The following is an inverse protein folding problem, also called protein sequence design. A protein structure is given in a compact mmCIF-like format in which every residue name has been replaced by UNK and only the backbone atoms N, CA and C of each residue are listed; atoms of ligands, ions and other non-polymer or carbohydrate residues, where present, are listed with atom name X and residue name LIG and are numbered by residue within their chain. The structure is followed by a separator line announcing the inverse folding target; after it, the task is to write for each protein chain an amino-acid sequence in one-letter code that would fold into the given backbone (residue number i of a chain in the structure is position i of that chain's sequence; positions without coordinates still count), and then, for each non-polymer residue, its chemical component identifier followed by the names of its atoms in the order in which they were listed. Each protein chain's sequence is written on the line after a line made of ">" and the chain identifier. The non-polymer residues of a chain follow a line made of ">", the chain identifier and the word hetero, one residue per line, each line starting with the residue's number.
data_IF_627435074896
#
_entry.id   IF_627435074896
#
_cell.length_a   1.000
_cell.length_b   1.000
_cell.length_c   1.000
_cell.angle_alpha   90.00
_cell.angle_beta   90.00
_cell.angle_gamma   90.00
#
_symmetry.space_group_name_H-M   'P 1'
#
loop_
_entity.id
_entity.type
_entity.pdbx_description
1 polymer ?
#
# COMPACT_ATOMS: atom_id res chain seq x y z
N UNK A 1 15.83 8.61 -8.76
CA UNK A 1 15.51 7.09 -8.89
C UNK A 1 13.92 7.66 -10.00
N UNK A 2 12.86 8.38 -9.58
CA UNK A 2 11.94 8.03 -10.25
C UNK A 2 11.94 8.94 -11.76
N UNK A 3 12.58 10.04 -12.02
CA UNK A 3 13.07 10.71 -12.93
C UNK A 3 13.49 10.45 -14.10
N UNK A 4 13.97 9.19 -13.77
CA UNK A 4 15.03 8.58 -15.24
C UNK A 4 13.74 7.56 -15.39
N UNK A 5 12.81 6.59 -14.42
CA UNK A 5 12.04 6.15 -14.81
C UNK A 5 11.05 6.21 -15.52
N UNK A 6 10.72 8.06 -15.08
CA UNK A 6 9.85 8.73 -15.96
C UNK A 6 10.45 9.06 -17.74
N UNK A 7 11.14 9.16 -17.99
CA UNK A 7 12.21 9.97 -19.03
C UNK A 7 12.14 8.55 -19.60
N UNK A 8 12.37 7.58 -19.26
CA UNK A 8 12.21 6.23 -19.74
C UNK A 8 10.78 6.11 -20.62
N UNK A 9 9.56 6.14 -19.73
CA UNK A 9 8.41 6.05 -19.96
C UNK A 9 7.74 6.82 -21.28
N UNK A 10 8.56 8.18 -21.11
CA UNK A 10 7.72 9.02 -21.70
C UNK A 10 8.70 9.17 -23.77
N UNK A 11 10.16 8.41 -23.54
CA UNK A 11 10.77 7.73 -24.52
C UNK A 11 10.18 6.73 -25.39
N UNK A 12 9.72 5.80 -24.55
CA UNK A 12 8.94 4.39 -24.84
C UNK A 12 7.23 5.08 -25.63
N UNK A 13 6.60 5.94 -24.55
CA UNK A 13 5.84 6.50 -25.52
C UNK A 13 5.91 7.21 -26.67
N UNK A 14 7.01 7.79 -26.66
CA UNK A 14 7.34 8.80 -28.09
C UNK A 14 7.43 7.56 -29.51
N UNK A 15 8.13 6.61 -29.18
CA UNK A 15 8.52 5.32 -29.91
C UNK A 15 6.88 4.77 -30.37
N UNK A 16 6.53 4.53 -29.66
CA UNK A 16 4.92 4.13 -29.96
C UNK A 16 4.54 5.21 -30.68
N UNK A 17 4.29 6.88 -30.41
CA UNK A 17 3.88 7.25 -31.59
C UNK A 17 4.07 7.52 -32.66
N UNK A 18 5.44 7.50 -32.58
CA UNK A 18 6.35 6.99 -34.27
C UNK A 18 5.59 6.19 -35.15
N UNK A 19 5.22 4.67 -34.87
CA UNK A 19 4.63 3.79 -35.29
C UNK A 19 3.47 4.37 -36.19
N UNK A 20 2.68 4.92 -35.59
CA UNK A 20 1.96 5.85 -36.63
C UNK A 20 2.11 6.73 -37.44
N UNK A 21 3.62 7.36 -37.77
CA UNK A 21 3.65 8.01 -39.10
C UNK A 21 4.35 7.22 -39.85
N UNK A 22 4.15 8.39 -41.23
CA UNK A 22 5.16 7.61 -42.06
C UNK A 22 6.30 7.41 -42.14
N UNK A 23 7.08 6.43 -42.78
CA UNK A 23 8.11 6.03 -42.74
C UNK A 23 9.30 6.80 -42.83
N UNK A 24 9.10 8.33 -43.45
CA UNK A 24 10.10 9.22 -43.43
C UNK A 24 9.92 10.18 -42.72
N UNK A 25 9.10 10.01 -41.97
CA UNK A 25 8.93 11.22 -40.74
C UNK A 25 9.30 10.39 -38.86
N UNK A 26 9.77 9.14 -39.27
CA UNK A 26 9.83 8.34 -38.15
C UNK A 26 11.40 8.48 -37.76
N UNK A 27 11.47 8.74 -36.50
CA UNK A 27 12.86 8.98 -36.25
C UNK A 27 13.10 7.21 -35.13
N UNK A 28 14.87 6.73 -35.80
CA UNK A 28 15.32 5.87 -35.05
C UNK A 28 15.03 5.87 -33.41
N UNK A 29 15.36 4.71 -33.04
CA UNK A 29 15.32 4.05 -31.61
C UNK A 29 16.63 5.00 -30.80
N UNK A 30 17.60 5.32 -31.40
CA UNK A 30 19.15 6.04 -30.76
C UNK A 30 18.77 7.48 -31.02
N UNK A 31 18.09 8.08 -32.45
CA UNK A 31 17.86 9.51 -31.96
C UNK A 31 16.66 9.98 -30.92
N UNK A 32 15.84 9.01 -30.71
CA UNK A 32 15.15 9.34 -29.29
C UNK A 32 15.86 8.96 -27.89
N UNK A 33 16.50 7.86 -27.90
CA UNK A 33 17.60 7.66 -26.58
C UNK A 33 18.37 9.02 -26.90
N UNK A 34 18.99 9.39 -27.80
CA UNK A 34 20.21 10.11 -27.33
C UNK A 34 19.32 12.09 -27.30
N UNK A 35 17.72 12.01 -27.31
CA UNK A 35 16.94 13.63 -26.93
C UNK A 35 16.43 13.55 -25.89
N UNK A 36 16.14 12.10 -24.76
CA UNK A 36 15.89 11.87 -23.67
C UNK A 36 17.83 11.19 -22.67
N UNK A 37 18.78 11.59 -23.10
CA UNK A 37 19.78 11.41 -22.43
C UNK A 37 19.33 9.50 -21.73
N UNK A 38 19.27 8.81 -22.41
CA UNK A 38 19.03 7.79 -21.88
C UNK A 38 19.81 6.27 -22.58
N UNK A 39 20.62 5.16 -22.14
CA UNK A 39 21.46 4.94 -22.88
C UNK A 39 20.51 3.84 -24.35
N UNK A 40 20.82 4.05 -25.31
CA UNK A 40 20.21 2.68 -26.19
C UNK A 40 19.55 1.91 -26.16
N UNK A 41 20.19 0.88 -25.15
CA UNK A 41 20.40 -0.60 -24.81
C UNK A 41 18.71 -0.57 -23.67
N UNK A 42 19.03 0.51 -22.86
CA UNK A 42 18.03 0.83 -22.00
C UNK A 42 16.32 0.75 -22.88
N UNK A 43 16.17 1.90 -23.53
CA UNK A 43 14.94 2.25 -24.52
C UNK A 43 14.83 1.06 -25.44
N UNK A 44 15.90 0.00 -26.04
CA UNK A 44 15.89 -0.64 -26.71
C UNK A 44 15.05 -2.31 -26.17
N UNK A 45 15.55 -2.36 -24.76
CA UNK A 45 15.22 -3.60 -24.11
C UNK A 45 13.77 -3.37 -23.26
N UNK A 46 13.06 -1.69 -23.02
CA UNK A 46 12.03 -1.57 -22.61
C UNK A 46 10.92 -2.21 -23.92
N UNK A 47 11.60 -1.37 -24.94
CA UNK A 47 10.73 -1.43 -25.87
C UNK A 47 10.16 -3.16 -26.22
N UNK A 48 11.60 -4.23 -26.41
CA UNK A 48 11.35 -5.46 -26.91
C UNK A 48 10.56 -6.46 -25.45
N UNK A 49 10.77 -5.39 -24.72
CA UNK A 49 9.58 -6.38 -23.22
C UNK A 49 10.85 -6.81 -22.55
N UNK A 50 12.11 -7.02 -22.88
CA UNK A 50 12.47 -7.74 -22.00
C UNK A 50 13.45 -7.45 -20.60
N UNK A 51 12.96 -6.12 -20.77
CA UNK A 51 13.58 -5.14 -18.82
C UNK A 51 12.62 -6.09 -18.13
N UNK A 52 13.55 -6.93 -16.68
CA UNK A 52 12.52 -7.93 -15.96
C UNK A 52 12.50 -6.30 -15.17
N UNK A 53 10.86 -6.27 -14.71
CA UNK A 53 10.53 -5.16 -14.02
C UNK A 53 10.88 -5.78 -12.55
N UNK A 54 11.70 -5.48 -11.97
CA UNK A 54 12.24 -5.83 -10.85
C UNK A 54 10.89 -6.51 -9.83
N UNK A 55 9.77 -5.86 -9.87
CA UNK A 55 8.80 -6.32 -8.91
C UNK A 55 8.38 -7.33 -9.70
N UNK A 56 8.29 -7.84 -11.28
CA UNK A 56 7.68 -9.04 -12.06
C UNK A 56 8.74 -10.16 -11.27
N UNK A 57 10.12 -10.00 -11.62
CA UNK A 57 11.28 -10.69 -11.22
C UNK A 57 11.01 -11.43 -9.42
N UNK A 58 10.72 -10.50 -8.67
CA UNK A 58 10.46 -10.78 -7.40
C UNK A 58 9.77 -11.40 -7.09
N UNK A 59 8.37 -11.94 -8.03
CA UNK A 59 6.90 -12.11 -7.54
C UNK A 59 6.92 -13.68 -6.87
N UNK A 60 7.84 -14.35 -7.78
CA UNK A 60 7.90 -15.62 -7.08
C UNK A 60 8.63 -15.91 -5.56
N UNK A 61 9.39 -15.21 -5.17
CA UNK A 61 9.93 -14.80 -3.85
C UNK A 61 8.84 -14.48 -2.88
N UNK A 62 7.83 -13.38 -2.98
CA UNK A 62 7.06 -13.05 -2.53
C UNK A 62 5.85 -14.89 -1.62
N UNK A 63 5.68 -13.78 -0.21
CA UNK A 63 4.67 -15.00 0.83
C UNK A 63 3.82 -15.61 0.39
N UNK A 64 2.86 -14.63 -0.21
CA UNK A 64 1.47 -15.35 -0.98
C UNK A 64 1.31 -14.77 -2.87
N UNK A 65 1.08 -15.23 -2.92
CA UNK A 65 0.50 -15.47 -4.88
C UNK A 65 -0.06 -13.77 -4.81
N UNK A 66 -0.49 -13.47 -5.70
CA UNK A 66 -0.74 -12.15 -6.01
C UNK A 66 -2.49 -12.59 -5.78
N UNK A 67 -3.56 -13.65 -6.27
CA UNK A 67 -4.58 -14.02 -5.83
C UNK A 67 -5.19 -14.09 -4.67
N UNK A 68 -3.79 -14.76 -3.77
CA UNK A 68 -4.02 -14.53 -2.17
C UNK A 68 -3.81 -13.24 -1.34
N UNK A 69 -3.00 -11.90 -2.44
CA UNK A 69 -2.97 -11.00 -1.29
C UNK A 69 -4.25 -10.04 -2.07
N UNK A 70 -5.20 -10.47 -3.21
CA UNK A 70 -6.09 -10.04 -3.30
C UNK A 70 -7.26 -10.68 -3.12
N UNK A 71 -7.51 -11.94 -2.34
CA UNK A 71 -8.76 -12.90 -1.24
C UNK A 71 -8.55 -11.87 -0.27
N UNK A 72 -7.05 -11.83 0.48
CA UNK A 72 -6.70 -11.15 1.49
C UNK A 72 -7.09 -9.29 1.79
N UNK A 73 -6.65 -8.77 0.57
CA UNK A 73 -7.39 -7.27 0.43
C UNK A 73 -9.16 -7.35 0.58
N UNK A 74 -9.53 -8.23 -0.31
CA UNK A 74 -11.20 -8.30 -0.11
C UNK A 74 -12.28 -8.80 1.20
N UNK A 75 -11.11 -9.38 2.26
CA UNK A 75 -11.83 -9.64 3.26
C UNK A 75 -11.71 -8.66 4.69
N UNK A 76 -10.23 -7.78 4.06
CA UNK A 76 -10.17 -6.65 4.98
C UNK A 76 -10.88 -5.49 4.32
N UNK A 77 -11.51 -5.32 3.26
CA UNK A 77 -12.31 -4.14 2.72
C UNK A 77 -14.00 -4.45 3.25
N UNK A 78 -14.09 -5.97 3.47
CA UNK A 78 -15.53 -6.51 3.78
C UNK A 78 -15.44 -5.98 5.40
N UNK A 79 -14.21 -6.64 6.01
CA UNK A 79 -14.15 -6.05 7.55
C UNK A 79 -14.34 -4.60 7.71
N UNK A 80 -13.65 -3.90 6.93
CA UNK A 80 -13.42 -2.28 7.21
C UNK A 80 -14.77 -1.55 6.95
N UNK A 81 -16.17 -2.25 5.98
CA UNK A 81 -17.09 -1.90 5.67
C UNK A 81 -18.36 -2.17 7.07
N UNK A 82 -17.75 -3.28 7.89
CA UNK A 82 -18.83 -3.74 8.48
C UNK A 82 -18.43 -3.35 10.44
N UNK A 83 -17.68 -2.01 9.89
CA UNK A 83 -16.86 -1.46 11.18
C UNK A 83 -15.85 -1.82 11.84
N UNK A 84 -15.51 -2.75 11.59
CA UNK A 84 -14.65 -3.56 12.58
C UNK A 84 -13.07 -3.85 11.74
N UNK A 85 -12.26 -3.29 11.37
CA UNK A 85 -11.13 -3.40 10.66
C UNK A 85 -10.50 -4.34 11.14
N UNK A 86 -9.82 -5.72 10.50
CA UNK A 86 -9.10 -6.54 11.33
C UNK A 86 -7.58 -5.52 11.65
N UNK A 87 -7.22 -6.22 12.83
CA UNK A 87 -5.75 -5.77 13.04
C UNK A 87 -4.41 -6.13 12.41
N UNK A 88 -3.46 -5.16 12.54
CA UNK A 88 -2.39 -5.86 11.97
C UNK A 88 -1.71 -7.11 12.17
N UNK A 89 -1.89 -7.57 13.14
CA UNK A 89 -1.72 -8.83 13.62
C UNK A 89 -2.15 -9.86 13.17
N UNK A 90 -3.79 -9.99 13.02
CA UNK A 90 -4.80 -11.15 12.81
C UNK A 90 -4.03 -11.11 10.86
N UNK A 91 -3.91 -10.01 10.14
CA UNK A 91 -3.46 -9.98 8.73
C UNK A 91 -2.50 -10.56 8.59
N UNK A 92 -1.52 -10.82 9.87
CA UNK A 92 -0.47 -11.46 9.74
C UNK A 92 -0.52 -13.03 9.83
N UNK A 93 -1.52 -13.51 10.95
CA UNK A 93 -1.82 -14.67 11.50
C UNK A 93 -2.61 -14.99 10.16
N UNK A 94 -3.03 -14.24 9.33
CA UNK A 94 -4.19 -15.34 8.19
C UNK A 94 -2.85 -15.11 6.68
N UNK A 95 -1.90 -14.32 6.77
CA UNK A 95 -1.34 -14.54 5.77
C UNK A 95 -0.40 -15.74 5.75
N UNK A 96 0.22 -16.39 7.00
CA UNK A 96 0.61 -17.14 7.63
C UNK A 96 -0.54 -19.02 7.14
N UNK A 97 -1.82 -18.47 7.39
CA UNK A 97 -2.61 -19.59 7.39
C UNK A 97 -2.89 -20.12 6.05
N UNK A 98 -2.99 -18.74 4.71
CA UNK A 98 -3.29 -18.94 3.76
C UNK A 98 -2.18 -19.55 2.71
N UNK A 99 -0.41 -19.11 3.26
CA UNK A 99 0.56 -19.80 3.04
C UNK A 99 0.52 -21.59 3.23
N UNK A 100 -0.18 -21.49 4.55
CA UNK A 100 0.69 -22.95 4.97
C UNK A 100 -0.76 -23.56 3.70
N UNK A 101 -2.01 -23.32 3.91
CA UNK A 101 -3.30 -24.18 3.27
C UNK A 101 -2.44 -24.19 1.65
N UNK A 102 -1.77 -23.30 1.12
CA UNK A 102 -1.05 -23.47 -0.42
C UNK A 102 0.04 -24.60 -0.18
N UNK A 103 0.61 -24.70 0.78
CA UNK A 103 1.68 -25.34 0.74
C UNK A 103 1.37 -26.94 1.08
N UNK A 104 0.32 -27.78 1.32
CA UNK A 104 -0.58 -28.38 1.87
C UNK A 104 0.73 -28.91 3.02
N UNK A 105 0.79 -28.18 4.18
CA UNK A 105 1.47 -27.68 5.33
C UNK A 105 1.03 -28.35 6.57
N UNK A 106 1.64 -29.80 6.91
CA UNK A 106 1.24 -30.78 7.57
C UNK A 106 2.23 -30.78 8.99
N UNK A 107 1.84 -29.86 10.09
CA UNK A 107 2.19 -30.05 10.91
C UNK A 107 2.47 -30.69 11.98
N UNK A 108 1.80 -32.18 11.60
CA UNK A 108 2.84 -33.70 12.11
C UNK A 108 3.79 -33.97 11.51
N UNK A 109 3.95 -33.21 9.74
CA UNK A 109 5.14 -33.51 9.15
C UNK A 109 6.47 -32.01 9.30
N UNK A 110 6.09 -31.41 9.26
CA UNK A 110 6.89 -30.40 9.31
C UNK A 110 6.75 -29.15 10.16
N UNK A 111 7.90 -28.62 10.61
CA UNK A 111 7.85 -27.39 11.89
C UNK A 111 6.60 -26.17 11.28
N UNK A 112 6.31 -25.48 12.08
CA UNK A 112 5.73 -24.14 11.91
C UNK A 112 6.35 -23.43 11.00
N UNK A 113 6.70 -22.92 10.46
CA UNK A 113 6.89 -21.86 9.43
C UNK A 113 6.98 -20.61 10.45
N UNK A 114 8.36 -19.62 10.13
CA UNK A 114 8.93 -18.30 10.87
C UNK A 114 7.67 -17.52 10.80
N UNK A 115 7.21 -16.65 11.80
CA UNK A 115 5.91 -15.91 11.99
C UNK A 115 6.25 -14.86 10.88
N UNK A 116 5.38 -14.01 9.93
CA UNK A 116 5.61 -13.26 8.86
C UNK A 116 5.79 -12.43 9.83
N UNK A 117 7.28 -11.55 8.97
CA UNK A 117 7.60 -10.18 9.60
C UNK A 117 6.90 -8.93 9.45
N UNK A 118 7.37 -8.42 10.44
CA UNK A 118 6.57 -7.13 10.80
C UNK A 118 6.94 -6.11 9.14
N UNK A 119 8.17 -6.38 8.56
CA UNK A 119 8.43 -5.76 7.14
C UNK A 119 7.33 -6.21 5.96
N UNK A 120 6.74 -7.39 6.22
CA UNK A 120 6.25 -8.33 5.08
C UNK A 120 4.53 -6.57 4.87
N UNK A 121 3.78 -6.72 6.03
CA UNK A 121 2.52 -5.72 6.43
C UNK A 121 2.98 -3.88 5.64
N UNK A 122 4.29 -4.17 5.58
CA UNK A 122 4.10 -2.53 5.05
C UNK A 122 4.66 -2.68 3.70
N UNK A 123 5.44 -3.61 2.85
CA UNK A 123 5.24 -4.23 1.66
C UNK A 123 3.91 -4.33 0.88
N UNK A 124 2.99 -5.26 1.79
CA UNK A 124 1.70 -5.57 1.29
C UNK A 124 0.73 -3.94 1.09
N UNK A 125 1.02 -3.13 2.29
CA UNK A 125 0.07 -2.20 2.54
C UNK A 125 0.73 -1.06 1.52
N UNK A 126 2.17 -1.08 0.47
CA UNK A 126 2.59 -0.43 -0.40
C UNK A 126 2.43 -1.05 -1.97
N UNK A 127 1.91 -2.38 -1.62
CA UNK A 127 1.33 -3.09 -3.09
C UNK A 127 -0.22 -2.64 -3.32
N UNK A 128 -0.79 -2.58 -2.40
CA UNK A 128 -2.06 -2.79 -2.52
C UNK A 128 -2.37 -1.01 -0.98
N UNK A 129 -2.52 0.39 -2.05
CA UNK A 129 -2.94 1.47 -1.18
C UNK A 129 -4.54 1.46 -0.89
N UNK A 130 -5.27 0.72 -1.45
CA UNK A 130 -6.98 0.64 -1.23
C UNK A 130 -7.16 0.05 0.23
N UNK A 131 -6.33 -0.61 0.76
CA UNK A 131 -6.15 -1.19 2.37
C UNK A 131 -5.85 -0.24 3.40
N UNK A 132 -5.16 0.94 2.60
CA UNK A 132 -4.77 1.93 4.07
C UNK A 132 -5.69 2.83 4.03
N UNK A 133 -6.46 3.42 3.04
CA UNK A 133 -7.86 3.83 2.94
C UNK A 133 -8.78 3.15 3.69
N UNK A 134 -8.76 1.93 3.40
CA UNK A 134 -10.16 1.11 4.31
C UNK A 134 -10.14 0.96 6.15
N UNK A 135 -8.81 1.04 6.38
CA UNK A 135 -8.21 1.24 7.98
C UNK A 135 -8.41 2.44 8.29
N UNK A 136 -8.28 3.29 7.87
CA UNK A 136 -7.90 5.06 7.70
C UNK A 136 -9.65 5.22 8.33
N UNK A 137 -10.36 4.76 7.62
CA UNK A 137 -11.98 5.23 7.49
C UNK A 137 -12.11 4.08 8.95
N UNK A 138 -11.83 3.18 8.80
CA UNK A 138 -12.60 2.35 9.97
C UNK A 138 -11.93 2.95 11.26
N UNK A 139 -10.61 3.27 11.68
CA UNK A 139 -10.37 4.24 12.34
C UNK A 139 -10.80 5.88 12.68
N UNK A 140 -11.26 6.32 11.73
CA UNK A 140 -12.44 7.39 11.79
C UNK A 140 -13.59 6.75 12.28
N UNK A 141 -13.95 6.20 11.77
CA UNK A 141 -15.42 5.20 12.44
C UNK A 141 -15.29 5.23 13.75
N UNK A 142 -14.27 4.59 14.02
CA UNK A 142 -13.83 4.17 15.68
C UNK A 142 -13.95 5.49 16.69
N UNK A 143 -13.16 6.56 16.26
CA UNK A 143 -13.54 7.69 16.59
C UNK A 143 -14.75 8.51 16.76
N UNK A 144 -15.23 8.74 15.81
CA UNK A 144 -16.83 9.22 15.99
C UNK A 144 -17.58 8.77 16.51
N UNK A 145 -17.68 7.19 16.58
CA UNK A 145 -18.02 6.56 18.07
C UNK A 145 -17.76 6.59 19.51
N UNK A 146 -16.30 7.13 19.62
CA UNK A 146 -15.88 7.43 20.72
C UNK A 146 -15.73 8.70 21.17
N UNK A 147 -16.29 9.56 20.16
CA UNK A 147 -16.82 11.18 20.44
C UNK A 147 -18.18 11.20 20.60
N UNK A 148 -18.95 10.01 20.81
CA UNK A 148 -20.27 10.56 21.30
C UNK A 148 -20.59 11.11 22.38
N UNK A 149 -21.92 12.03 21.97
CA UNK A 149 -22.27 13.42 22.81
C UNK A 149 -21.97 12.50 23.80
N UNK A 150 -22.91 11.12 24.20
CA UNK A 150 -23.60 10.84 25.53
C UNK A 150 -21.75 10.41 26.25
N UNK A 151 -20.61 10.28 26.27
CA UNK A 151 -19.59 10.32 26.24
C UNK A 151 -18.75 11.73 26.61
N UNK A 152 -19.29 12.50 25.80
CA UNK A 152 -18.54 13.77 25.75
C UNK A 152 -19.31 14.39 27.06
N UNK A 153 -20.47 14.44 27.12
CA UNK A 153 -21.07 15.25 27.79
C UNK A 153 -20.76 14.99 29.44
N UNK A 154 -20.30 13.81 30.33
CA UNK A 154 -20.23 13.77 31.74
C UNK A 154 -18.18 14.34 31.89
N UNK A 155 -17.79 13.88 30.86
CA UNK A 155 -16.15 14.58 30.58
C UNK A 155 -16.35 15.90 30.67
N UNK A 156 -17.07 16.51 29.56
CA UNK A 156 -16.98 18.07 29.87
C UNK A 156 -17.64 18.24 31.21
N UNK A 157 -18.61 18.13 31.46
CA UNK A 157 -19.41 18.58 32.40
C UNK A 157 -18.12 18.00 34.11
N UNK A 158 -17.08 16.98 34.22
CA UNK A 158 -16.25 16.97 34.93
C UNK A 158 -15.32 18.20 35.11
N UNK A 159 -14.99 17.87 33.78
CA UNK A 159 -14.21 19.34 33.89
C UNK A 159 -14.41 20.45 33.93
N UNK A 160 -15.66 20.89 33.71
CA UNK A 160 -16.10 22.17 34.08
C UNK A 160 -16.32 22.18 35.91
N UNK A 161 -16.92 21.43 36.75
CA UNK A 161 -16.48 21.66 37.93
C UNK A 161 -15.11 21.80 38.78
N UNK A 162 -14.46 20.61 37.77
CA UNK A 162 -12.69 20.84 38.10
C UNK A 162 -12.34 22.17 37.93
N UNK A 163 -12.79 23.00 37.01
CA UNK A 163 -12.68 24.08 35.94
C UNK A 163 -12.94 25.25 37.27
N UNK A 164 -14.19 25.15 38.00
CA UNK A 164 -14.78 26.01 38.98
C UNK A 164 -13.97 25.86 40.43
N UNK A 165 -13.61 24.75 40.70
CA UNK A 165 -13.25 24.39 41.86
C UNK A 165 -11.34 24.44 42.13
N UNK A 166 -11.14 24.97 41.20
CA UNK A 166 -9.77 25.52 40.90
C UNK A 166 -9.14 26.58 40.60
N UNK A 167 -10.54 27.69 40.41
CA UNK A 167 -10.39 28.90 39.76
C UNK A 167 -9.42 29.27 38.39
N UNK A 168 -9.54 27.67 37.62
CA UNK A 168 -8.84 28.78 36.35
C UNK A 168 -8.84 29.43 35.49
N UNK A 169 -8.36 30.15 35.01
CA UNK A 169 -8.44 31.49 34.05
C UNK A 169 -8.41 30.78 32.80
N UNK A 170 -9.37 30.98 32.29
CA UNK A 170 -9.53 30.61 30.73
C UNK A 170 -8.29 30.66 29.42
N UNK A 171 -7.42 31.39 30.33
CA UNK A 171 -6.00 32.28 29.77
C UNK A 171 -4.98 31.08 29.93
N UNK A 172 -5.49 30.22 30.81
CA UNK A 172 -4.28 29.22 31.36
C UNK A 172 -4.32 27.79 30.98
N UNK A 173 -5.37 27.46 29.67
CA UNK A 173 -5.55 26.45 29.00
C UNK A 173 -4.76 26.71 27.94
N UNK A 174 -3.71 25.82 27.84
CA UNK A 174 -2.84 25.48 26.41
C UNK A 174 -3.51 24.06 25.89
N UNK A 175 -3.85 24.18 24.93
CA UNK A 175 -3.78 22.58 24.36
C UNK A 175 -2.19 23.08 23.94
N UNK A 176 -1.51 21.35 24.58
CA UNK A 176 0.19 21.04 24.13
C UNK A 176 -0.62 20.30 23.13
#
# INVERSE_FOLDING_TARGET
>A
MQQKEDQIQIAVALYNAQVLLPEEERLCIDNIAKSFSIPYMTLHNRISGTHNNHDTAARHLQLLTNEEETSLVDYIKRMSLSGNPPPVRTIRELACVIQQNRLDYDPIFNPPPPPVSSKWINRFRKRHPEVQTAWSRALNTCRVKGTAPEKLAPFYAELGILMEKNQYLPSNIHNS
#
